data_IF_930054223178
#
_entry.id   IF_930054223178
#
_cell.length_a   1.000
_cell.length_b   1.000
_cell.length_c   1.000
_cell.angle_alpha   90.00
_cell.angle_beta   90.00
_cell.angle_gamma   90.00
#
_symmetry.space_group_name_H-M   'P 1'
#
loop_
_entity.id
_entity.type
_entity.pdbx_description
1 polymer ?
#
# COMPACT_ATOMS: atom_id res chain seq x y z
N UNK A 1 -20.34 10.22 -11.96
CA UNK A 1 -19.27 9.43 -13.01
C UNK A 1 -18.87 7.81 -11.57
N UNK A 2 -19.32 6.58 -12.04
CA UNK A 2 -18.73 5.70 -11.46
C UNK A 2 -17.38 5.08 -11.51
N UNK A 3 -16.83 5.59 -10.79
CA UNK A 3 -15.47 5.14 -10.27
C UNK A 3 -15.12 3.68 -10.03
N UNK A 4 -14.40 3.49 -11.03
CA UNK A 4 -14.09 2.00 -11.28
C UNK A 4 -12.92 1.61 -10.06
N UNK A 5 -13.46 0.73 -8.90
CA UNK A 5 -12.46 0.50 -7.98
C UNK A 5 -11.00 -0.14 -8.14
N UNK A 6 -11.06 -1.12 -9.48
CA UNK A 6 -10.10 -1.92 -10.33
C UNK A 6 -8.68 -0.93 -10.58
N UNK A 7 -8.83 0.56 -11.08
CA UNK A 7 -7.89 1.41 -11.60
C UNK A 7 -7.50 2.51 -10.65
N UNK A 8 -8.32 2.37 -9.17
CA UNK A 8 -7.53 2.69 -7.89
C UNK A 8 -6.80 2.32 -7.57
N UNK A 9 -6.60 0.28 -7.18
CA UNK A 9 -5.95 -0.43 -7.07
C UNK A 9 -5.04 -0.09 -8.09
N UNK A 10 -4.98 -0.38 -9.42
CA UNK A 10 -3.55 -0.26 -10.43
C UNK A 10 -3.18 1.33 -10.24
N UNK A 11 -3.44 1.92 -9.62
CA UNK A 11 -2.69 3.45 -9.36
C UNK A 11 -2.27 3.41 -8.37
N UNK A 12 -2.32 2.72 -7.32
CA UNK A 12 -1.77 2.45 -5.76
C UNK A 12 -0.38 1.73 -6.33
N UNK A 13 -0.25 0.45 -6.71
CA UNK A 13 0.63 -0.30 -7.35
C UNK A 13 1.64 0.85 -8.19
N UNK A 14 0.97 0.90 -9.20
CA UNK A 14 1.90 2.26 -10.36
C UNK A 14 2.52 3.26 -9.08
N UNK A 15 1.88 3.86 -7.69
CA UNK A 15 2.39 4.72 -7.04
C UNK A 15 3.42 4.28 -6.38
N UNK A 16 3.60 3.24 -5.64
CA UNK A 16 4.46 2.10 -4.67
C UNK A 16 5.97 1.89 -5.35
N UNK A 17 5.39 1.42 -7.02
CA UNK A 17 6.83 1.27 -7.86
C UNK A 17 7.89 2.46 -8.16
N UNK A 18 6.71 3.56 -8.80
CA UNK A 18 7.55 5.00 -8.74
C UNK A 18 7.96 5.44 -8.34
N UNK A 19 7.90 5.45 -6.80
CA UNK A 19 7.85 5.94 -5.09
C UNK A 19 9.32 4.97 -5.12
N UNK A 20 9.53 3.81 -4.99
CA UNK A 20 10.74 2.93 -4.87
C UNK A 20 11.45 2.94 -6.04
N UNK A 21 11.20 3.48 -6.98
CA UNK A 21 12.49 3.14 -8.09
C UNK A 21 13.60 3.79 -7.66
N UNK A 22 13.26 5.10 -7.26
CA UNK A 22 14.58 6.09 -6.48
C UNK A 22 15.85 5.43 -5.67
N UNK A 23 15.82 4.23 -5.10
CA UNK A 23 16.25 3.66 -4.17
C UNK A 23 16.63 2.07 -4.76
N UNK A 24 16.37 2.06 -5.80
CA UNK A 24 17.03 0.46 -6.71
C UNK A 24 18.57 1.09 -7.05
N UNK A 25 19.05 -0.37 -6.32
CA UNK A 25 20.63 -0.39 -6.63
C UNK A 25 20.98 0.67 -5.44
N UNK A 26 20.63 1.26 -4.69
CA UNK A 26 21.22 1.45 -3.16
C UNK A 26 21.22 0.74 -1.79
N UNK A 27 20.80 -0.70 -2.28
CA UNK A 27 21.55 -1.27 -1.16
C UNK A 27 20.49 -0.75 0.95
N UNK A 28 19.47 0.31 0.20
CA UNK A 28 18.91 0.80 1.37
C UNK A 28 17.20 -0.12 1.12
N UNK A 29 17.15 -1.14 1.74
CA UNK A 29 15.72 -1.64 1.58
C UNK A 29 15.00 -1.28 2.71
N UNK A 30 15.23 -0.60 3.82
CA UNK A 30 14.22 -0.03 4.27
C UNK A 30 13.71 0.87 3.66
N UNK A 31 14.65 2.44 3.40
CA UNK A 31 14.11 3.63 2.70
C UNK A 31 13.30 3.38 1.68
N UNK A 32 13.81 2.14 1.13
CA UNK A 32 12.56 1.67 -0.20
C UNK A 32 11.36 1.11 -0.15
N UNK A 33 11.14 0.27 1.00
CA UNK A 33 9.94 0.08 1.64
C UNK A 33 9.29 0.97 1.95
N UNK A 34 9.56 1.58 2.82
CA UNK A 34 9.38 2.92 3.34
C UNK A 34 8.11 3.59 2.55
N UNK A 35 9.30 4.17 1.35
CA UNK A 35 8.20 4.82 0.02
C UNK A 35 7.26 4.35 -0.52
N UNK A 36 7.10 3.03 -0.87
CA UNK A 36 5.91 2.42 -1.22
C UNK A 36 4.84 2.11 -0.83
N UNK A 37 4.96 2.00 0.57
CA UNK A 37 4.71 1.84 1.62
C UNK A 37 3.46 3.28 1.90
N UNK A 38 4.08 4.06 1.41
CA UNK A 38 3.73 5.59 2.31
C UNK A 38 3.03 5.88 0.60
N UNK A 39 3.41 5.90 -0.34
CA UNK A 39 3.01 6.53 -1.55
C UNK A 39 1.50 5.37 -1.83
N UNK A 40 1.39 3.58 -1.38
CA UNK A 40 0.46 2.92 -1.52
C UNK A 40 -0.80 4.00 -0.15
N UNK A 41 -0.29 4.19 0.55
CA UNK A 41 -1.31 4.38 1.60
C UNK A 41 -2.15 6.06 1.33
N UNK A 42 -1.27 7.14 0.91
CA UNK A 42 -2.09 7.92 0.07
C UNK A 42 -2.63 7.96 -1.14
N UNK A 43 -2.45 6.66 -1.84
CA UNK A 43 -3.81 6.52 -2.89
C UNK A 43 -4.43 5.51 -1.92
N UNK A 44 -4.29 4.75 -1.38
CA UNK A 44 -6.02 4.35 -0.39
C UNK A 44 -6.02 5.46 0.25
N UNK A 45 -5.90 6.22 0.86
CA UNK A 45 -6.71 7.43 1.63
C UNK A 45 -7.40 8.33 0.28
N UNK A 46 -7.34 7.90 -0.63
CA UNK A 46 -8.08 8.55 -2.09
C UNK A 46 -9.50 7.63 -2.27
N UNK A 47 -9.60 6.36 -1.87
CA UNK A 47 -10.72 5.63 -2.20
C UNK A 47 -11.85 5.34 -1.37
N UNK A 48 -12.70 5.06 -1.50
CA UNK A 48 -14.29 4.95 -1.33
C UNK A 48 -14.32 3.44 -0.86
N UNK A 49 -13.89 3.20 -0.02
CA UNK A 49 -13.66 1.71 0.36
C UNK A 49 -13.20 1.70 2.07
N UNK A 50 -13.87 0.36 2.56
CA UNK A 50 -13.45 -0.05 3.76
C UNK A 50 -12.40 -1.58 3.89
N UNK A 51 -11.75 -1.02 3.39
CA UNK A 51 -10.41 -2.03 3.00
C UNK A 51 -9.59 -1.96 4.38
N UNK A 52 -10.06 -3.38 5.20
CA UNK A 52 -9.02 -4.06 6.22
C UNK A 52 -7.61 -5.07 5.78
N UNK A 53 -6.91 -4.76 6.46
CA UNK A 53 -5.75 -5.36 6.02
C UNK A 53 -5.46 -7.02 6.62
N UNK A 54 -5.25 -8.04 5.89
CA UNK A 54 -5.46 -9.24 6.19
C UNK A 54 -4.59 -10.06 6.49
N UNK A 55 -3.65 -9.65 5.28
CA UNK A 55 -2.14 -10.08 4.97
C UNK A 55 -1.05 -8.73 4.58
N UNK A 56 -0.31 -8.04 5.51
CA UNK A 56 0.59 -7.23 5.03
C UNK A 56 2.19 -7.37 5.31
N UNK A 57 3.09 -6.07 5.16
CA UNK A 57 4.50 -6.52 6.16
C UNK A 57 4.29 -7.35 7.36
N UNK A 58 5.27 -8.04 7.26
CA UNK A 58 5.57 -8.57 8.69
C UNK A 58 5.88 -7.74 9.92
N UNK A 59 5.50 -8.07 10.43
CA UNK A 59 5.93 -6.94 12.17
C UNK A 59 7.44 -7.35 12.33
N UNK A 60 7.80 -6.37 11.46
CA UNK A 60 9.78 -6.09 12.38
C UNK A 60 9.73 -4.90 12.87
N UNK A 61 9.96 -5.11 14.15
CA UNK A 61 10.76 -4.33 15.32
C UNK A 61 10.82 -2.78 14.42
N UNK A 62 10.25 -1.65 14.81
CA UNK A 62 10.99 -0.28 13.92
C UNK A 62 10.51 -0.08 12.58
N UNK A 63 10.22 -0.91 11.81
CA UNK A 63 9.81 -0.70 10.17
C UNK A 63 8.95 -0.13 9.78
N UNK A 64 8.93 0.86 9.07
CA UNK A 64 7.95 1.31 8.56
C UNK A 64 7.12 0.17 6.90
N UNK A 65 5.87 0.11 7.29
CA UNK A 65 5.34 -1.14 6.91
C UNK A 65 3.73 -0.66 6.73
N UNK A 66 2.90 -1.26 6.22
CA UNK A 66 1.13 -1.96 6.11
C UNK A 66 1.17 -3.38 6.53
N UNK A 67 0.51 -3.04 7.97
CA UNK A 67 0.20 -4.48 8.77
C UNK A 67 -1.22 -4.45 8.87
N UNK A 68 -0.83 -5.91 9.50
CA UNK A 68 -2.36 -7.11 9.71
C UNK A 68 -3.03 -6.18 10.61
N UNK A 69 -4.53 -5.69 10.11
CA UNK A 69 -5.36 -5.18 10.93
C UNK A 69 -5.57 -3.40 10.95
N UNK A 70 -4.51 -3.07 9.48
CA UNK A 70 -4.59 -1.98 9.45
C UNK A 70 -6.26 -1.47 8.82
N UNK A 71 -6.57 -0.34 8.43
CA UNK A 71 -7.58 0.18 7.63
C UNK A 71 -7.12 1.28 6.65
N UNK A 72 -7.77 1.03 5.61
CA UNK A 72 -7.34 1.60 4.32
C UNK A 72 -8.40 1.89 3.52
N UNK A 73 -8.63 3.65 2.88
CA UNK A 73 -9.95 3.72 2.52
C UNK A 73 -10.29 4.77 3.22
N UNK A 74 -10.98 5.58 2.78
CA UNK A 74 -11.59 6.70 3.65
C UNK A 74 -12.97 6.19 4.76
N UNK A 75 -13.25 5.05 4.30
CA UNK A 75 -14.27 4.49 5.24
C UNK A 75 -15.67 5.29 5.55
N UNK A 76 -16.36 5.46 4.19
CA UNK A 76 -17.51 6.36 3.98
C UNK A 76 -18.59 5.52 3.84
N UNK A 77 -19.88 5.65 5.38
CA UNK A 77 -20.64 4.82 5.19
C UNK A 77 -21.42 4.18 3.68
N UNK A 78 -21.56 2.70 3.79
CA UNK A 78 -21.46 2.21 2.47
C UNK A 78 -20.99 2.19 1.41
N UNK A 79 -19.47 2.16 1.59
CA UNK A 79 -18.36 1.92 0.49
C UNK A 79 -18.44 0.64 1.11
N UNK A 80 -17.95 -0.11 -0.46
CA UNK A 80 -18.05 -1.83 -0.44
C UNK A 80 -16.70 -2.39 0.87
N UNK A 81 -16.42 -3.02 1.26
CA UNK A 81 -15.89 -4.02 2.12
C UNK A 81 -14.93 -4.64 1.63
N UNK A 82 -13.61 -5.22 1.68
CA UNK A 82 -12.54 -5.57 1.40
C UNK A 82 -12.17 -5.92 2.50
N UNK A 83 -11.28 -7.55 2.37
CA UNK A 83 -10.12 -8.03 2.95
C UNK A 83 -8.96 -8.09 1.89
N UNK A 84 -8.18 -7.49 2.26
CA UNK A 84 -6.92 -7.04 1.78
C UNK A 84 -5.64 -8.07 2.15
N UNK A 85 -4.55 -8.36 0.99
CA UNK A 85 -3.33 -8.65 0.79
C UNK A 85 -2.75 -7.93 0.44
N UNK A 86 -1.45 -6.94 1.21
CA UNK A 86 -1.04 -6.03 0.78
C UNK A 86 0.97 -6.59 0.47
N UNK A 87 1.45 -6.41 -0.17
CA UNK A 87 3.53 -6.21 -0.24
C UNK A 87 3.78 -5.43 -1.52
N UNK A 88 4.26 -3.95 -0.42
CA UNK A 88 4.54 -2.75 -1.63
C UNK A 88 5.79 -3.05 -1.90
N UNK A 89 6.35 -3.99 -1.92
CA UNK A 89 7.74 -4.53 -2.52
C UNK A 89 8.10 -5.88 -1.99
N UNK A 90 7.74 -6.73 -3.08
CA UNK A 90 8.15 -7.96 -3.73
C UNK A 90 9.54 -8.09 -3.57
N UNK A 91 10.66 -8.55 -2.87
CA UNK A 91 11.77 -8.62 -3.02
C UNK A 91 13.13 -7.62 -3.11
N UNK A 92 13.24 -6.42 -2.07
CA UNK A 92 13.59 -5.39 -1.03
C UNK A 92 14.93 -5.39 -1.44
N UNK A 93 15.70 -6.81 -1.58
CA UNK A 93 16.77 -6.74 -1.60
C UNK A 93 17.52 -7.66 -2.55
N UNK A 94 16.42 -7.36 -4.07
CA UNK A 94 17.34 -8.16 -5.48
C UNK A 94 17.61 -6.92 -6.10
#
# INVERSE_FOLDING_TARGET
>A
MERVIEFDFVRATEAAALNSLRWLGRGDKEAADAAACDAMRGMFDLMNICGEVVIGEGIKDDAPGIFKGEQLGTWYPGSPEFHIAIDPIDGTTN
#
